data_IF_419638658934
#
_entry.id   IF_419638658934
#
_cell.length_a   1.000
_cell.length_b   1.000
_cell.length_c   1.000
_cell.angle_alpha   90.00
_cell.angle_beta   90.00
_cell.angle_gamma   90.00
#
_symmetry.space_group_name_H-M   'P 1'
#
loop_
_entity.id
_entity.type
_entity.pdbx_description
1 polymer ?
#
# COMPACT_ATOMS: atom_id res chain seq x y z
N UNK A 1 3.85 18.67 51.18
CA UNK A 1 4.72 17.55 50.67
C UNK A 1 2.98 17.19 49.09
N UNK A 2 2.85 17.79 48.43
CA UNK A 2 1.97 17.29 47.17
C UNK A 2 1.70 17.25 46.01
N UNK A 3 2.90 18.61 45.62
CA UNK A 3 3.09 18.89 44.40
C UNK A 3 3.95 18.19 43.06
N UNK A 4 4.58 16.91 43.88
CA UNK A 4 5.26 16.66 42.76
C UNK A 4 4.51 15.05 42.36
N UNK A 5 3.06 14.48 42.68
CA UNK A 5 2.39 14.13 41.61
C UNK A 5 2.12 14.72 40.13
N UNK A 6 1.90 15.85 39.60
CA UNK A 6 1.38 16.30 38.76
C UNK A 6 2.27 15.93 37.82
N UNK A 7 3.37 15.67 37.65
CA UNK A 7 4.50 15.95 36.48
C UNK A 7 4.40 14.66 35.52
N UNK A 8 3.98 13.60 36.35
CA UNK A 8 4.11 12.10 36.34
C UNK A 8 2.90 11.58 34.66
N UNK A 9 1.91 12.41 34.64
CA UNK A 9 0.55 12.12 33.79
C UNK A 9 1.13 13.66 32.16
N UNK A 10 1.87 14.43 32.49
CA UNK A 10 2.22 14.60 31.20
C UNK A 10 3.56 14.17 30.01
N UNK A 11 3.67 13.42 30.48
CA UNK A 11 4.75 12.57 29.30
C UNK A 11 4.37 11.14 28.59
N UNK A 12 3.41 10.99 29.16
CA UNK A 12 2.99 9.67 27.51
C UNK A 12 2.20 10.22 26.86
N UNK A 13 2.26 11.35 26.26
CA UNK A 13 1.99 11.89 24.90
C UNK A 13 2.70 11.78 23.75
N UNK A 14 4.20 11.33 24.04
CA UNK A 14 5.30 11.51 23.10
C UNK A 14 5.62 10.72 22.49
N UNK A 15 4.63 9.52 22.46
CA UNK A 15 4.91 8.34 21.73
C UNK A 15 4.70 7.90 20.42
N UNK A 16 3.39 8.68 19.80
CA UNK A 16 2.69 8.20 18.79
C UNK A 16 3.13 8.78 17.40
N UNK A 17 4.46 8.45 16.99
CA UNK A 17 4.92 9.47 15.41
C UNK A 17 5.95 8.32 15.04
N UNK A 18 6.19 7.20 15.37
CA UNK A 18 7.41 6.56 14.79
C UNK A 18 7.57 5.33 14.04
N UNK A 19 5.97 4.12 14.62
CA UNK A 19 5.45 3.67 13.52
C UNK A 19 5.20 3.72 11.73
N UNK A 20 4.47 4.67 12.28
CA UNK A 20 4.04 5.25 10.34
C UNK A 20 5.41 5.22 9.64
N UNK A 21 6.75 6.02 10.13
CA UNK A 21 7.72 5.97 9.30
C UNK A 21 8.69 4.68 9.20
N UNK A 22 8.19 3.86 10.01
CA UNK A 22 8.61 2.24 9.70
C UNK A 22 8.27 1.52 8.40
N UNK A 23 6.81 1.43 8.34
CA UNK A 23 6.41 1.04 6.94
C UNK A 23 6.92 1.68 5.60
N UNK A 24 6.75 2.69 6.04
CA UNK A 24 6.90 3.91 4.20
C UNK A 24 8.49 3.18 4.13
N UNK A 25 9.55 3.40 4.76
CA UNK A 25 10.99 3.15 4.85
C UNK A 25 10.77 1.78 4.38
N UNK A 26 10.45 0.33 4.82
CA UNK A 26 9.98 -1.09 4.49
C UNK A 26 10.04 -1.10 3.16
N UNK A 27 8.72 -0.49 2.72
CA UNK A 27 8.26 -0.42 1.33
C UNK A 27 9.14 -0.24 0.61
N UNK A 28 9.10 1.50 0.69
CA UNK A 28 10.41 2.06 0.06
C UNK A 28 12.06 1.31 -0.27
N UNK A 29 12.57 0.59 0.56
CA UNK A 29 13.22 -0.52 0.63
C UNK A 29 13.22 -1.32 -0.64
N UNK A 30 11.98 -2.13 -0.61
CA UNK A 30 11.43 -3.13 -1.24
C UNK A 30 11.52 -3.07 -2.42
N UNK A 31 10.80 -1.32 -2.97
CA UNK A 31 10.45 -0.95 -4.02
C UNK A 31 11.88 -0.85 -4.80
N UNK A 32 12.63 -0.58 -3.77
CA UNK A 32 13.95 0.12 -4.60
C UNK A 32 14.99 -1.55 -4.90
N UNK A 33 14.73 -2.38 -4.32
CA UNK A 33 15.55 -3.96 -4.64
C UNK A 33 14.37 -4.41 -5.54
N UNK A 34 13.14 -3.76 -6.13
CA UNK A 34 13.08 -4.58 -7.41
C UNK A 34 13.29 -4.19 -8.91
N UNK A 35 13.86 -5.43 -9.38
CA UNK A 35 14.81 -5.13 -10.96
C UNK A 35 14.09 -3.85 -11.73
N UNK A 36 12.83 -3.59 -11.58
CA UNK A 36 12.63 -2.87 -12.21
C UNK A 36 12.21 -1.59 -12.09
N UNK A 37 12.45 -1.12 -10.59
CA UNK A 37 12.25 0.67 -9.74
C UNK A 37 11.37 1.16 -9.69
N UNK A 38 10.12 1.02 -9.56
CA UNK A 38 8.92 1.71 -9.72
C UNK A 38 9.33 3.19 -9.31
N UNK A 39 10.02 3.18 -8.31
CA UNK A 39 10.37 4.81 -7.97
C UNK A 39 10.57 5.83 -8.65
N UNK A 40 9.81 6.40 -8.86
CA UNK A 40 10.51 7.80 -9.73
C UNK A 40 9.97 7.40 -11.64
N UNK A 41 9.31 6.17 -11.76
CA UNK A 41 8.74 5.95 -12.91
C UNK A 41 7.17 6.11 -12.92
N UNK A 42 6.80 5.41 -11.36
CA UNK A 42 5.48 6.06 -10.95
C UNK A 42 4.70 6.96 -10.28
N UNK A 43 3.85 7.21 -10.09
CA UNK A 43 3.03 8.40 -9.53
C UNK A 43 2.73 7.61 -8.27
N UNK A 44 1.98 6.73 -8.21
CA UNK A 44 0.89 5.86 -7.15
C UNK A 44 1.28 4.21 -7.36
N UNK A 45 1.37 3.94 -6.04
CA UNK A 45 1.74 2.37 -5.72
C UNK A 45 0.48 1.85 -5.19
N UNK A 46 -0.19 0.95 -5.71
CA UNK A 46 -1.24 0.18 -5.10
C UNK A 46 -1.08 -1.03 -4.61
N UNK A 47 -0.91 -1.71 -3.00
CA UNK A 47 -1.38 -2.51 -2.49
C UNK A 47 -2.30 -3.18 -2.16
N UNK A 48 -2.40 -4.25 -3.03
CA UNK A 48 -3.79 -5.33 -3.24
C UNK A 48 -3.70 -6.76 -2.28
N UNK A 49 -4.17 -6.87 -0.89
CA UNK A 49 -3.90 -7.77 -0.49
C UNK A 49 -4.85 -8.82 -1.38
N UNK A 50 -4.36 -10.25 -1.12
CA UNK A 50 -5.44 -11.11 -1.79
C UNK A 50 -6.21 -11.79 -0.60
N UNK A 51 -5.92 -11.76 0.42
CA UNK A 51 -6.46 -12.03 1.62
C UNK A 51 -6.42 -11.25 2.75
N UNK A 52 -8.26 -10.91 3.29
CA UNK A 52 -8.44 -9.72 3.86
C UNK A 52 -9.99 -9.10 4.28
N UNK A 53 -9.86 -8.15 4.17
CA UNK A 53 -11.53 -7.09 3.47
C UNK A 53 -12.05 -7.25 2.57
N UNK A 54 -12.99 -8.47 2.14
CA UNK A 54 -13.49 -8.64 0.64
C UNK A 54 -13.83 -7.36 0.09
N UNK A 55 -14.83 -6.56 0.63
CA UNK A 55 -15.49 -5.47 0.01
C UNK A 55 -14.35 -4.74 -0.50
N UNK A 56 -13.32 -4.22 0.17
CA UNK A 56 -12.33 -3.06 0.13
C UNK A 56 -11.16 -3.91 -1.12
N UNK A 57 -10.98 -5.42 -1.16
CA UNK A 57 -10.36 -6.01 -1.87
C UNK A 57 -11.25 -5.88 -3.24
N UNK A 58 -11.97 -5.83 -3.56
CA UNK A 58 -13.49 -6.20 -4.50
C UNK A 58 -13.31 -4.74 -5.42
N UNK A 59 -13.19 -3.60 -4.80
CA UNK A 59 -13.13 -2.39 -5.22
C UNK A 59 -11.76 -1.84 -5.16
N UNK A 60 -10.61 -2.12 -4.80
CA UNK A 60 -9.41 -2.35 -5.62
C UNK A 60 -9.24 -3.17 -7.03
N UNK A 61 -9.28 -4.36 -6.76
CA UNK A 61 -9.63 -5.10 -8.14
C UNK A 61 -10.18 -4.23 -9.41
N UNK A 62 -11.53 -3.82 -9.24
CA UNK A 62 -12.03 -3.07 -9.82
C UNK A 62 -11.32 -2.10 -10.64
N UNK A 63 -10.86 -1.10 -9.67
CA UNK A 63 -9.97 0.23 -9.74
C UNK A 63 -8.95 -0.21 -10.58
N UNK A 64 -7.93 -1.76 -10.40
CA UNK A 64 -7.28 -1.83 -11.25
C UNK A 64 -7.42 -2.21 -12.81
N UNK A 65 -8.90 -2.91 -12.54
CA UNK A 65 -9.39 -3.41 -13.78
C UNK A 65 -9.67 -2.28 -14.84
N UNK A 66 -10.30 -1.20 -14.02
CA UNK A 66 -10.49 0.14 -14.99
C UNK A 66 -9.23 0.78 -15.43
N UNK A 67 -8.15 0.71 -14.41
CA UNK A 67 -6.79 1.90 -14.52
C UNK A 67 -5.96 1.30 -15.08
N UNK A 68 -5.59 -0.70 -15.48
CA UNK A 68 -4.51 -1.08 -15.53
C UNK A 68 -3.71 -1.33 -16.93
N UNK A 69 -4.26 -0.35 -17.79
CA UNK A 69 -3.18 0.33 -19.02
C UNK A 69 -2.87 1.89 -18.63
N UNK A 70 -3.14 2.34 -17.31
CA UNK A 70 -2.26 3.72 -17.20
C UNK A 70 -1.04 3.27 -16.50
N UNK A 71 0.05 4.31 -17.41
CA UNK A 71 1.72 4.64 -16.68
C UNK A 71 1.74 4.85 -15.36
N UNK A 72 1.30 5.69 -14.49
CA UNK A 72 1.93 6.62 -13.34
C UNK A 72 1.35 5.51 -12.25
N UNK A 73 0.38 4.37 -12.55
CA UNK A 73 0.13 3.61 -11.62
C UNK A 73 1.09 2.40 -11.57
N UNK A 74 1.42 1.96 -10.57
CA UNK A 74 1.84 0.36 -10.04
C UNK A 74 1.11 -0.35 -8.90
N UNK A 75 0.62 -1.64 -9.47
CA UNK A 75 -0.01 -2.41 -8.72
C UNK A 75 0.82 -3.32 -8.34
N UNK A 76 1.11 -3.92 -6.98
CA UNK A 76 1.30 -4.51 -6.24
C UNK A 76 0.44 -5.91 -5.69
N UNK A 77 -0.15 -7.28 -5.89
CA UNK A 77 -0.56 -8.17 -5.29
C UNK A 77 -0.17 -8.84 -4.25
N UNK A 78 -0.13 -9.30 -3.42
CA UNK A 78 0.45 -9.69 -2.04
C UNK A 78 -0.93 -10.12 -1.47
N UNK A 79 0.05 -11.41 -0.37
CA UNK A 79 -0.73 -12.21 0.54
C UNK A 79 -1.31 -13.30 -0.75
N UNK A 80 -0.70 -13.76 -1.97
CA UNK A 80 -1.15 -14.52 -2.49
C UNK A 80 -1.67 -15.98 -2.21
N UNK A 81 -2.52 -16.90 -2.33
CA UNK A 81 -2.66 -17.92 -2.20
C UNK A 81 -3.01 -18.47 -3.01
N UNK A 82 -3.44 -17.87 -4.22
CA UNK A 82 -4.02 -18.70 -5.67
C UNK A 82 -3.82 -17.60 -6.52
N UNK A 83 -2.36 -17.30 -7.68
CA UNK A 83 -2.62 -17.12 -8.63
C UNK A 83 -3.62 -17.32 -9.45
N UNK A 84 -4.13 -18.63 -10.02
CA UNK A 84 -5.12 -18.76 -10.88
C UNK A 84 -6.68 -18.07 -9.98
N UNK A 85 -6.61 -18.08 -9.09
CA UNK A 85 -7.68 -16.94 -8.39
C UNK A 85 -7.77 -15.33 -8.68
N UNK A 86 -6.61 -14.48 -8.89
CA UNK A 86 -6.05 -13.70 -9.89
C UNK A 86 -6.90 -13.38 -9.98
N UNK A 87 -6.45 -14.58 -11.68
CA UNK A 87 -6.69 -14.53 -13.34
C UNK A 87 -8.01 -14.95 -13.35
N UNK A 88 -8.77 -15.61 -12.44
CA UNK A 88 -9.79 -15.58 -12.88
C UNK A 88 -10.83 -14.09 -12.42
N UNK A 89 -10.53 -13.65 -11.55
CA UNK A 89 -10.79 -12.03 -11.28
C UNK A 89 -10.29 -10.87 -12.23
N UNK A 90 -9.09 -11.27 -11.78
CA UNK A 90 -8.78 -9.62 -12.68
C UNK A 90 -7.89 -9.82 -14.23
N UNK A 91 -8.47 -11.23 -14.93
CA UNK A 91 -8.10 -11.70 -16.04
C UNK A 91 -6.42 -12.12 -16.47
N UNK A 92 -6.29 -13.10 -17.12
CA UNK A 92 -5.44 -13.78 -17.32
C UNK A 92 -3.87 -13.16 -18.25
N UNK A 93 -4.20 -12.04 -18.51
CA UNK A 93 -2.78 -10.84 -18.96
C UNK A 93 -2.07 -10.20 -17.77
N UNK A 94 -3.04 -10.43 -16.53
CA UNK A 94 -2.27 -9.53 -15.22
C UNK A 94 -0.61 -9.85 -15.30
N UNK A 95 0.10 -11.18 -15.64
CA UNK A 95 1.43 -11.41 -15.34
C UNK A 95 2.18 -10.68 -16.20
N UNK A 96 1.55 -10.43 -17.52
CA UNK A 96 2.37 -9.66 -18.89
C UNK A 96 2.16 -7.81 -18.81
N UNK A 97 1.19 -7.48 -17.81
CA UNK A 97 1.50 -5.95 -17.32
C UNK A 97 2.89 -5.51 -16.73
N UNK A 98 3.62 -4.52 -17.50
CA UNK A 98 4.75 -4.23 -16.91
C UNK A 98 4.37 -3.25 -15.75
N UNK A 99 3.11 -2.68 -15.40
CA UNK A 99 2.85 -2.14 -14.45
C UNK A 99 2.30 -3.11 -12.87
N UNK A 100 2.52 -4.16 -12.99
CA UNK A 100 1.95 -4.86 -12.07
C UNK A 100 3.24 -6.01 -11.49
N UNK A 101 3.15 -6.17 -10.21
CA UNK A 101 4.13 -6.94 -9.11
C UNK A 101 3.56 -8.19 -8.69
N UNK A 102 3.64 -9.78 -8.67
CA UNK A 102 2.65 -10.13 -7.70
C UNK A 102 3.68 -10.90 -6.81
N UNK A 103 3.99 -10.15 -5.51
CA UNK A 103 4.34 -10.77 -4.57
C UNK A 103 4.05 -12.18 -3.96
N UNK A 104 5.08 -12.88 -3.97
CA UNK A 104 4.57 -14.02 -3.70
C UNK A 104 5.34 -14.40 -2.75
N UNK A 105 6.20 -13.70 -2.44
CA UNK A 105 7.01 -14.56 -1.16
C UNK A 105 6.93 -13.39 0.15
N UNK A 106 5.81 -12.29 0.02
CA UNK A 106 4.78 -11.06 0.79
C UNK A 106 5.99 -10.48 1.25
N UNK A 107 6.91 -9.88 0.81
CA UNK A 107 8.10 -8.99 1.14
C UNK A 107 7.01 -7.57 1.53
N UNK A 108 6.08 -7.30 0.61
CA UNK A 108 5.38 -6.26 1.15
C UNK A 108 4.04 -6.33 1.77
N UNK A 109 4.41 -6.82 2.60
CA UNK A 109 3.22 -7.46 4.13
C UNK A 109 3.91 -7.52 5.25
N UNK A 110 4.10 -6.26 5.99
CA UNK A 110 4.46 -6.07 7.42
C UNK A 110 4.05 -6.70 8.77
N UNK A 111 4.42 -7.53 9.18
CA UNK A 111 4.54 -8.55 10.42
C UNK A 111 3.99 -7.37 11.34
N UNK A 112 4.29 -6.06 11.23
CA UNK A 112 3.43 -4.98 12.33
C UNK A 112 2.71 -4.29 12.42
N UNK A 113 1.84 -4.37 11.39
CA UNK A 113 0.77 -3.66 10.46
C UNK A 113 -0.74 -5.22 10.29
N UNK A 114 -1.65 -4.74 11.51
CA UNK A 114 -2.71 -5.57 11.40
C UNK A 114 -3.64 -4.81 10.41
N UNK A 115 -3.45 -3.98 9.41
CA UNK A 115 -3.66 -3.35 8.80
C UNK A 115 -3.93 -3.39 7.08
N UNK A 116 -3.12 -4.34 6.99
CA UNK A 116 -2.05 -5.22 5.80
C UNK A 116 -3.18 -6.07 5.60
N UNK A 117 -4.69 -6.18 5.93
CA UNK A 117 -5.93 -6.45 5.24
C UNK A 117 -6.53 -5.81 4.59
N UNK A 118 -5.93 -4.64 4.62
CA UNK A 118 -6.70 -3.64 3.72
C UNK A 118 -5.94 -3.49 2.22
N UNK A 119 -6.03 -3.15 1.15
CA UNK A 119 -5.76 -2.57 0.09
C UNK A 119 -4.81 -0.76 0.57
N UNK A 120 -3.90 -0.58 0.22
CA UNK A 120 -2.44 0.55 0.27
C UNK A 120 -2.71 1.49 -0.57
N UNK A 121 -2.46 2.48 -0.46
CA UNK A 121 -2.23 3.57 -1.84
C UNK A 121 -1.12 4.02 -1.52
N UNK A 122 0.32 3.95 -1.81
CA UNK A 122 1.32 5.21 -1.72
C UNK A 122 1.45 6.02 -2.97
N UNK A 123 1.41 7.27 -2.16
CA UNK A 123 1.40 8.82 -3.66
C UNK A 123 3.11 8.73 -3.48
N UNK A 124 3.95 8.80 -4.62
CA UNK A 124 5.72 8.71 -4.51
C UNK A 124 5.44 9.52 -5.69
N UNK A 125 4.40 10.19 -5.67
CA UNK A 125 5.18 11.56 -7.28
C UNK A 125 6.35 12.78 -5.96
N UNK A 126 6.07 12.64 -5.29
CA UNK A 126 7.70 13.39 -4.08
C UNK A 126 8.42 12.21 -3.42
N UNK A 127 9.60 11.70 -4.13
CA UNK A 127 10.57 11.57 -3.76
C UNK A 127 10.75 11.25 -2.17
N UNK A 128 11.34 12.65 -1.58
CA UNK A 128 11.77 13.23 -0.75
C UNK A 128 10.21 13.01 0.88
N UNK A 129 8.95 12.62 0.04
CA UNK A 129 7.76 12.61 1.23
C UNK A 129 7.02 11.77 0.27
N UNK A 130 6.81 10.42 0.63
CA UNK A 130 6.02 9.44 0.47
C UNK A 130 5.44 9.53 1.64
N UNK A 131 3.75 9.70 0.62
CA UNK A 131 2.46 8.91 1.99
C UNK A 131 1.98 8.17 1.35
N UNK A 132 1.06 7.33 2.52
CA UNK A 132 0.14 6.36 1.93
C UNK A 132 -0.95 6.65 2.79
N UNK A 133 -2.44 5.53 2.60
CA UNK A 133 -3.25 5.43 3.39
C UNK A 133 -4.48 4.39 2.62
N UNK A 134 -4.53 3.80 4.04
CA UNK A 134 -5.28 2.20 3.75
C UNK A 134 -6.76 2.92 3.59
N UNK A 135 -7.53 1.88 2.35
CA UNK A 135 -8.22 1.74 1.74
C UNK A 135 -9.11 1.05 2.73
N UNK A 136 -9.32 1.64 3.65
CA UNK A 136 -11.18 0.83 4.80
C UNK A 136 -12.19 1.07 4.29
N UNK A 137 -13.26 0.46 4.84
CA UNK A 137 -14.81 0.16 4.33
C UNK A 137 -15.20 1.94 4.59
N UNK A 138 -15.67 2.15 3.26
CA UNK A 138 -15.89 4.06 3.20
C UNK A 138 -14.96 4.91 3.24
N UNK A 139 -14.08 4.76 2.53
CA UNK A 139 -12.69 5.50 2.17
C UNK A 139 -12.37 4.88 0.33
N UNK A 140 -13.47 6.01 -0.48
CA UNK A 140 -12.92 6.09 -1.90
C UNK A 140 -11.38 6.41 -2.24
N UNK A 141 -11.37 5.30 -3.43
CA UNK A 141 -10.12 4.83 -4.19
C UNK A 141 -9.94 6.36 -5.19
N UNK A 142 -10.06 7.65 -4.83
CA UNK A 142 -9.90 9.16 -5.45
C UNK A 142 -8.49 9.00 -6.08
N UNK A 143 -7.90 8.66 -6.73
CA UNK A 143 -6.80 8.61 -7.37
C UNK A 143 -6.66 9.56 -9.09
N UNK A 144 -6.51 11.02 -8.79
CA UNK A 144 -6.70 11.81 -10.02
C UNK A 144 -5.23 11.50 -10.78
N UNK A 145 -5.43 11.28 -11.95
CA UNK A 145 -4.57 11.96 -12.77
C UNK A 145 -3.45 13.36 -12.81
N UNK A 146 -2.34 12.54 -12.60
CA UNK A 146 -1.58 14.10 -12.55
C UNK A 146 -2.24 14.68 -13.99
N UNK A 147 -2.25 16.41 -13.49
CA UNK A 147 -2.64 17.46 -14.30
C UNK A 147 -1.25 17.38 -15.55
N UNK A 148 -1.24 17.11 -16.87
CA UNK A 148 -0.21 17.33 -17.83
C UNK A 148 -0.17 18.82 -17.60
#
# INVERSE_FOLDING_TARGET
>A
MKRIIFIFWSVISLFSCSLNKDYTRQVEAKLKDLDNNPIGSYSFIIIIPEEGCSGCISEAEDFYMNNKERQDLFFIFTNISSIKSIKLRVGKDIKDKKNVFLDLDNDFLSEQFNENIYPIVFDIRNKDNITYRFLEPGIDLQIKSPKE
#
